data_IF_392387365152
#
_entry.id   IF_392387365152
#
_cell.length_a   1.000
_cell.length_b   1.000
_cell.length_c   1.000
_cell.angle_alpha   90.00
_cell.angle_beta   90.00
_cell.angle_gamma   90.00
#
_symmetry.space_group_name_H-M   'P 1'
#
loop_
_entity.id
_entity.type
_entity.pdbx_description
1 polymer ?
#
# COMPACT_ATOMS: atom_id res chain seq x y z
N UNK A 1 -1.64 -21.24 7.84
CA UNK A 1 -0.90 -20.15 8.14
C UNK A 1 -1.70 -19.37 9.28
N UNK A 2 -1.26 -19.84 10.31
CA UNK A 2 -2.05 -19.07 11.57
C UNK A 2 -1.77 -17.41 11.56
N UNK A 3 -2.94 -16.80 12.06
CA UNK A 3 -2.48 -15.31 12.29
C UNK A 3 -1.26 -14.52 12.58
N UNK A 4 -1.29 -15.40 14.03
CA UNK A 4 -0.21 -15.20 15.23
C UNK A 4 1.39 -15.59 14.19
N UNK A 5 1.79 -16.97 13.54
CA UNK A 5 2.69 -17.29 12.78
C UNK A 5 2.98 -15.84 11.85
N UNK A 6 1.91 -15.44 10.95
CA UNK A 6 2.05 -14.33 10.06
C UNK A 6 2.64 -13.07 10.45
N UNK A 7 2.14 -12.41 11.76
CA UNK A 7 2.24 -11.04 12.37
C UNK A 7 3.39 -11.46 13.15
N UNK A 8 3.81 -12.67 13.32
CA UNK A 8 5.14 -12.91 13.71
C UNK A 8 6.24 -12.59 13.21
N UNK A 9 5.70 -13.57 12.39
CA UNK A 9 7.30 -13.65 11.04
C UNK A 9 7.41 -12.08 10.31
N UNK A 10 6.50 -11.61 10.22
CA UNK A 10 6.50 -10.07 9.79
C UNK A 10 7.25 -9.13 10.81
N UNK A 11 6.90 -8.87 11.75
CA UNK A 11 7.42 -7.78 12.76
C UNK A 11 8.89 -8.54 13.31
N UNK A 12 9.29 -9.62 13.10
CA UNK A 12 10.63 -10.50 13.10
C UNK A 12 11.50 -9.64 11.93
N UNK A 13 11.27 -9.76 10.73
CA UNK A 13 11.91 -9.10 9.39
C UNK A 13 11.63 -7.85 9.76
N UNK A 14 10.81 -6.75 10.59
CA UNK A 14 10.70 -5.60 10.45
C UNK A 14 11.77 -5.11 11.94
N UNK A 15 11.93 -5.73 13.06
CA UNK A 15 12.62 -5.66 14.34
C UNK A 15 14.28 -5.34 13.62
N UNK A 16 14.38 -7.02 12.99
CA UNK A 16 15.98 -6.90 12.46
C UNK A 16 16.42 -5.83 11.27
N UNK A 17 15.47 -6.04 10.17
CA UNK A 17 16.08 -4.24 9.35
C UNK A 17 15.75 -3.38 9.21
N UNK A 18 14.61 -3.15 9.72
CA UNK A 18 14.12 -1.73 10.16
C UNK A 18 13.31 -1.09 8.75
N UNK A 19 12.98 -2.45 7.96
CA UNK A 19 12.68 -1.70 6.04
C UNK A 19 11.19 -2.53 5.82
N UNK A 20 10.86 -2.91 6.59
CA UNK A 20 9.88 -4.18 6.55
C UNK A 20 8.06 -2.93 6.88
N UNK A 21 7.61 -3.11 6.03
CA UNK A 21 6.59 -1.38 6.44
C UNK A 21 5.26 -1.67 6.26
N UNK A 22 3.87 -1.03 7.18
CA UNK A 22 2.61 -1.49 7.24
C UNK A 22 1.81 -0.18 6.87
N UNK A 23 1.50 -0.57 5.93
CA UNK A 23 0.37 0.30 5.70
C UNK A 23 -1.31 -0.27 5.94
N UNK A 24 -1.89 0.62 6.81
CA UNK A 24 -3.33 0.41 7.09
C UNK A 24 -4.33 0.97 5.70
N UNK A 25 -4.40 0.39 4.76
CA UNK A 25 -5.02 0.35 3.60
C UNK A 25 -6.53 0.82 3.43
N UNK A 26 -7.36 0.36 4.52
CA UNK A 26 -8.65 0.66 5.04
C UNK A 26 -8.30 2.18 5.41
N UNK A 27 -7.63 2.74 6.48
CA UNK A 27 -7.98 4.05 6.85
C UNK A 27 -7.14 4.86 5.81
N UNK A 28 -6.09 4.31 4.62
CA UNK A 28 -5.80 5.18 3.74
C UNK A 28 -7.32 5.50 3.04
N UNK A 29 -8.02 4.70 2.85
CA UNK A 29 -9.39 5.00 1.73
C UNK A 29 -10.78 5.59 2.61
N UNK A 30 -10.92 5.31 4.04
CA UNK A 30 -11.96 5.85 4.82
C UNK A 30 -11.52 7.88 5.35
N UNK A 31 -10.14 7.75 5.44
CA UNK A 31 -9.78 9.06 5.93
C UNK A 31 -8.61 9.78 4.91
N UNK A 32 -9.37 10.12 3.45
CA UNK A 32 -8.79 10.19 2.12
C UNK A 32 -9.45 11.75 1.56
N UNK A 33 -8.58 12.42 0.94
CA UNK A 33 -9.64 13.11 0.20
C UNK A 33 -10.03 12.48 -1.22
N UNK A 34 -9.53 11.29 -1.31
CA UNK A 34 -9.98 10.62 -2.68
C UNK A 34 -11.48 9.55 -2.54
N UNK A 35 -12.66 9.40 -3.16
CA UNK A 35 -13.33 8.68 -3.32
C UNK A 35 -12.84 7.12 -3.81
N UNK A 36 -13.03 6.12 -2.61
CA UNK A 36 -12.34 4.91 -2.67
C UNK A 36 -13.24 4.16 -4.27
N UNK A 37 -14.43 4.34 -4.16
CA UNK A 37 -15.32 3.83 -5.47
C UNK A 37 -14.18 4.28 -6.74
N UNK A 38 -13.99 5.23 -7.18
CA UNK A 38 -13.56 5.70 -8.31
C UNK A 38 -11.84 5.84 -8.48
N UNK A 39 -11.31 6.54 -7.38
CA UNK A 39 -9.89 6.56 -7.35
C UNK A 39 -9.03 6.15 -5.44
N UNK A 40 -9.03 5.05 -5.54
CA UNK A 40 -8.64 4.46 -4.33
C UNK A 40 -7.20 4.29 -4.28
N UNK A 41 -6.65 4.55 -2.71
CA UNK A 41 -5.43 4.75 -2.89
C UNK A 41 -5.01 2.84 -2.60
N UNK A 42 -4.35 2.51 -3.49
CA UNK A 42 -4.02 1.03 -2.86
C UNK A 42 -2.55 0.71 -2.99
N UNK A 43 -1.61 1.87 -2.44
CA UNK A 43 -0.29 1.94 -2.49
C UNK A 43 0.48 3.11 -1.78
N UNK A 44 1.97 3.01 -1.42
CA UNK A 44 2.24 4.44 -0.66
C UNK A 44 3.81 4.10 -1.86
N UNK A 45 4.42 5.53 -1.54
CA UNK A 45 6.05 6.14 -2.02
C UNK A 45 6.92 5.24 -0.82
N UNK A 46 7.93 5.78 -1.28
CA UNK A 46 9.43 5.37 -0.71
C UNK A 46 9.37 5.33 1.03
N UNK A 47 8.80 6.58 1.42
CA UNK A 47 8.73 7.04 2.39
C UNK A 47 7.92 6.92 3.66
N UNK A 48 6.99 5.98 3.14
CA UNK A 48 5.28 5.64 3.55
C UNK A 48 4.33 7.51 3.91
N UNK A 49 4.72 8.43 3.06
CA UNK A 49 4.36 9.43 3.23
C UNK A 49 3.05 10.26 2.21
N UNK A 50 3.25 9.58 1.19
CA UNK A 50 2.25 9.80 -0.30
C UNK A 50 1.85 8.60 -0.57
N UNK A 51 0.16 9.18 -0.45
CA UNK A 51 -1.17 8.36 -0.31
C UNK A 51 -1.60 8.57 -2.04
N UNK A 52 -1.72 8.37 -3.12
CA UNK A 52 -2.04 8.67 -4.48
C UNK A 52 -2.48 7.78 -4.93
N UNK A 53 -3.79 7.78 -5.35
CA UNK A 53 -4.36 6.87 -6.25
C UNK A 53 -3.69 6.55 -7.93
N UNK A 54 -3.40 5.36 -8.24
CA UNK A 54 -2.88 4.98 -9.40
C UNK A 54 -3.56 3.83 -10.50
N UNK A 55 -3.54 3.65 -11.72
CA UNK A 55 -3.67 3.36 -12.42
C UNK A 55 -2.13 2.11 -13.13
N UNK A 56 -2.62 0.95 -13.15
CA UNK A 56 -1.48 -0.31 -14.33
C UNK A 56 -1.50 0.48 -15.10
N UNK A 57 0.02 0.37 -15.80
CA UNK A 57 -0.06 1.03 -17.16
C UNK A 57 0.05 -0.64 -17.91
N UNK A 58 -1.17 -0.70 -18.90
CA UNK A 58 -1.20 -2.44 -19.50
C UNK A 58 0.03 -2.44 -20.28
N UNK A 59 0.61 -1.64 -21.09
CA UNK A 59 1.41 -1.22 -22.24
C UNK A 59 2.48 0.11 -21.80
N UNK A 60 3.86 -0.01 -22.77
CA UNK A 60 4.25 1.76 -22.33
C UNK A 60 3.82 2.11 -23.43
N UNK A 61 3.00 1.80 -24.62
CA UNK A 61 2.48 2.99 -25.13
C UNK A 61 0.84 2.92 -25.07
N UNK A 62 0.49 2.62 -23.67
CA UNK A 62 -0.70 2.88 -23.89
C UNK A 62 -1.37 4.34 -23.96
N UNK A 63 -2.57 4.47 -24.81
CA UNK A 63 -2.58 6.03 -25.15
C UNK A 63 -4.24 6.86 -23.94
N UNK A 64 -4.05 5.76 -22.91
CA UNK A 64 -5.01 6.16 -22.23
C UNK A 64 -4.40 5.97 -20.91
N UNK A 65 -3.13 6.27 -20.90
CA UNK A 65 -2.16 7.04 -19.55
C UNK A 65 -3.50 7.76 -18.36
#
# INVERSE_FOLDING_TARGET
MKAVELFSLMMQERASTGRIYIQNVDHCNTHSPFDPAIAPVRQSNLCLEIALPTKPLNDVNDEER
#
